data_IF_833139681603
#
_entry.id   IF_833139681603
#
_cell.length_a   1.000
_cell.length_b   1.000
_cell.length_c   1.000
_cell.angle_alpha   90.00
_cell.angle_beta   90.00
_cell.angle_gamma   90.00
#
_symmetry.space_group_name_H-M   'P 1'
#
loop_
_entity.id
_entity.type
_entity.pdbx_description
1 polymer ?
#
# COMPACT_ATOMS: atom_id res chain seq x y z
N UNK A 1 -6.56 -15.47 -7.37
CA UNK A 1 -7.66 -14.76 -7.00
C UNK A 1 -6.97 -13.51 -6.43
N UNK A 2 -7.45 -12.48 -6.80
CA UNK A 2 -6.65 -10.97 -6.14
C UNK A 2 -7.45 -11.25 -4.53
N UNK A 3 -6.51 -10.14 -4.00
CA UNK A 3 -7.01 -9.78 -2.51
C UNK A 3 -7.56 -8.48 -2.34
N UNK A 4 -7.11 -8.07 -3.65
CA UNK A 4 -8.02 -6.25 -3.73
C UNK A 4 -9.31 -6.32 -3.99
N UNK A 5 -10.37 -6.09 -3.31
CA UNK A 5 -11.67 -6.01 -4.08
C UNK A 5 -11.53 -5.02 -5.32
N UNK A 6 -11.26 -3.87 -5.29
CA UNK A 6 -11.45 -3.09 -6.44
C UNK A 6 -11.08 -3.55 -8.06
N UNK A 7 -9.96 -4.47 -7.96
CA UNK A 7 -9.58 -5.30 -9.35
C UNK A 7 -11.09 -5.79 -10.00
N UNK A 8 -11.70 -6.76 -8.94
CA UNK A 8 -12.79 -7.65 -9.37
C UNK A 8 -13.50 -6.57 -10.16
N UNK A 9 -14.06 -5.28 -9.61
CA UNK A 9 -14.95 -4.46 -9.93
C UNK A 9 -14.42 -4.24 -11.30
N UNK A 10 -13.25 -4.25 -12.61
CA UNK A 10 -13.46 -3.86 -13.61
C UNK A 10 -13.43 -5.04 -14.66
N UNK A 11 -14.07 -6.33 -14.27
CA UNK A 11 -13.79 -7.95 -14.72
C UNK A 11 -14.89 -7.86 -15.93
N UNK A 12 -16.31 -7.41 -15.59
CA UNK A 12 -17.01 -6.88 -16.31
C UNK A 12 -17.29 -5.65 -17.19
N UNK A 13 -16.53 -4.87 -16.66
CA UNK A 13 -16.13 -3.29 -17.96
C UNK A 13 -15.61 -3.59 -18.97
N UNK A 14 -13.87 -4.51 -18.46
CA UNK A 14 -12.95 -4.51 -19.40
C UNK A 14 -12.45 -5.61 -19.08
N UNK A 15 -12.62 -7.08 -19.43
CA UNK A 15 -11.97 -8.06 -19.31
C UNK A 15 -10.67 -8.41 -19.51
N UNK A 16 -9.90 -7.55 -20.63
CA UNK A 16 -8.53 -7.37 -20.85
C UNK A 16 -7.71 -6.85 -19.78
N UNK A 17 -8.34 -5.29 -19.45
CA UNK A 17 -7.74 -4.56 -18.16
C UNK A 17 -7.75 -5.39 -16.92
N UNK A 18 -8.71 -6.52 -16.60
CA UNK A 18 -8.89 -7.21 -15.50
C UNK A 18 -8.17 -7.81 -15.29
N UNK A 19 -7.71 -9.14 -16.95
CA UNK A 19 -6.57 -9.67 -17.11
C UNK A 19 -5.13 -9.23 -16.49
N UNK A 20 -4.99 -7.81 -17.23
CA UNK A 20 -3.70 -7.76 -16.78
C UNK A 20 -3.67 -7.05 -15.67
N UNK A 21 -3.89 -6.65 -14.57
CA UNK A 21 -4.20 -6.40 -13.32
C UNK A 21 -4.12 -7.35 -12.63
N UNK A 22 -4.65 -8.75 -12.52
CA UNK A 22 -4.40 -9.66 -11.72
C UNK A 22 -3.29 -9.89 -12.09
N UNK A 23 -2.70 -10.18 -13.42
CA UNK A 23 -1.29 -10.78 -13.50
C UNK A 23 -0.50 -10.13 -12.76
N UNK A 24 -0.61 -8.56 -12.81
CA UNK A 24 0.36 -7.73 -12.78
C UNK A 24 0.43 -7.89 -10.63
N UNK A 25 -0.74 -7.86 -10.39
CA UNK A 25 -1.08 -8.29 -8.85
C UNK A 25 -0.32 -9.26 -8.26
N UNK A 26 -0.38 -10.42 -9.11
CA UNK A 26 0.46 -11.84 -8.94
C UNK A 26 1.92 -11.50 -8.73
N UNK A 27 2.40 -10.74 -9.96
CA UNK A 27 3.39 -10.28 -9.78
C UNK A 27 4.11 -9.64 -8.48
N UNK A 28 3.54 -8.75 -7.80
CA UNK A 28 3.58 -8.12 -6.99
C UNK A 28 3.30 -8.15 -5.76
N UNK A 29 2.45 -9.24 -5.40
CA UNK A 29 1.94 -9.51 -4.10
C UNK A 29 2.25 -11.56 -4.03
N UNK A 30 2.68 -12.06 -5.35
CA UNK A 30 3.05 -13.71 -5.23
C UNK A 30 4.20 -13.39 -4.56
N UNK A 31 4.73 -14.96 -4.27
CA UNK A 31 6.11 -15.60 -3.66
C UNK A 31 6.91 -14.51 -4.36
N UNK A 32 8.19 -14.10 -3.27
CA UNK A 32 9.06 -13.59 -4.23
C UNK A 32 9.98 -13.28 -2.92
N UNK A 33 11.52 -12.33 -2.84
CA UNK A 33 12.16 -12.16 -2.17
C UNK A 33 11.61 -11.50 -0.69
N UNK A 34 10.61 -10.82 -0.58
CA UNK A 34 9.90 -9.89 0.19
C UNK A 34 8.72 -10.57 0.39
N UNK A 35 8.68 -10.98 1.92
CA UNK A 35 7.36 -11.79 2.64
C UNK A 35 6.48 -10.74 2.30
N UNK A 36 4.76 -11.87 2.42
CA UNK A 36 3.87 -11.17 2.47
C UNK A 36 3.67 -10.16 3.00
N UNK A 37 3.58 -10.39 4.25
CA UNK A 37 3.27 -9.13 5.28
C UNK A 37 4.42 -7.89 5.05
N UNK A 38 5.57 -7.91 4.67
CA UNK A 38 6.68 -6.55 4.74
C UNK A 38 5.71 -6.39 3.20
N UNK A 39 5.44 -6.70 2.18
CA UNK A 39 4.75 -6.32 0.65
C UNK A 39 3.23 -5.63 1.29
N UNK A 40 2.56 -6.08 2.02
CA UNK A 40 1.16 -5.68 2.61
C UNK A 40 1.44 -4.23 3.31
N UNK A 41 2.63 -4.51 4.24
CA UNK A 41 2.99 -3.10 5.21
C UNK A 41 3.45 -1.80 4.31
N UNK A 42 4.22 -2.20 3.13
CA UNK A 42 4.50 -0.94 2.56
C UNK A 42 3.48 -0.57 1.35
N UNK A 43 2.52 -1.46 1.46
CA UNK A 43 0.98 -1.31 0.44
C UNK A 43 0.19 -0.10 1.40
N UNK A 44 0.04 -0.27 2.56
CA UNK A 44 -0.31 0.33 3.67
C UNK A 44 0.19 1.79 4.25
N UNK A 45 1.66 1.85 3.82
CA UNK A 45 2.42 3.16 4.28
C UNK A 45 2.11 4.24 2.67
N UNK A 46 2.07 3.42 1.71
CA UNK A 46 1.99 4.29 0.77
C UNK A 46 0.56 4.85 0.47
N UNK A 47 -0.58 3.27 0.90
CA UNK A 47 -1.89 4.09 0.76
C UNK A 47 -2.11 5.31 1.67
N UNK A 48 -1.82 5.19 2.73
CA UNK A 48 -1.74 6.36 3.81
C UNK A 48 -1.29 7.70 3.29
N UNK A 49 -0.21 7.71 2.41
CA UNK A 49 0.72 9.03 2.08
C UNK A 49 0.20 9.72 1.02
N UNK A 50 -0.79 9.16 0.05
CA UNK A 50 -1.74 9.20 -0.72
C UNK A 50 -3.33 9.73 -0.26
N UNK A 51 -3.77 9.57 0.88
CA UNK A 51 -5.42 9.79 1.47
C UNK A 51 -5.80 8.90 0.85
N UNK A 52 -5.70 7.51 0.52
CA UNK A 52 -6.41 6.24 0.35
C UNK A 52 -7.31 5.63 1.28
N UNK A 53 -7.96 6.29 1.70
CA UNK A 53 -8.80 5.88 3.30
C UNK A 53 -9.51 4.40 3.38
N UNK A 54 -9.91 4.29 1.92
CA UNK A 54 -10.77 2.40 2.26
C UNK A 54 -9.62 1.95 1.93
N UNK A 55 -7.92 2.08 1.25
CA UNK A 55 -6.93 1.37 1.11
C UNK A 55 -6.54 0.78 2.18
N UNK A 56 -6.14 2.19 2.94
CA UNK A 56 -6.26 2.01 4.49
C UNK A 56 -6.19 0.46 5.31
N UNK A 57 -8.12 1.19 5.10
CA UNK A 57 -9.20 0.33 6.07
C UNK A 57 -8.75 -1.50 5.14
N UNK A 58 -8.42 -1.76 3.86
CA UNK A 58 -8.87 -2.61 3.54
C UNK A 58 -7.63 -3.47 3.88
N UNK A 59 -6.35 -2.52 3.63
CA UNK A 59 -4.80 -3.62 3.93
C UNK A 59 -4.52 -3.97 5.38
N UNK A 60 -5.16 -2.60 6.47
CA UNK A 60 -5.00 -3.19 7.79
C UNK A 60 -5.64 -3.79 8.18
N UNK A 61 -6.80 -4.75 7.54
CA UNK A 61 -7.81 -5.55 7.94
C UNK A 61 -6.96 -6.83 7.18
N UNK A 62 -6.48 -6.64 5.86
CA UNK A 62 -5.80 -8.08 5.23
C UNK A 62 -4.50 -8.46 6.72
N UNK A 63 -3.82 -7.30 6.77
CA UNK A 63 -2.46 -7.56 7.90
C UNK A 63 -3.24 -8.12 8.77
N UNK A 64 -3.70 -7.88 9.55
CA UNK A 64 -4.60 -8.07 10.88
C UNK A 64 -5.15 -9.79 10.71
N UNK A 65 -5.69 -10.23 9.69
CA UNK A 65 -5.96 -11.54 9.25
C UNK A 65 -4.54 -12.59 8.73
N UNK A 66 -3.39 -12.12 8.84
CA UNK A 66 -1.96 -12.64 8.37
C UNK A 66 -1.62 -12.39 9.63
N UNK A 67 -2.07 -12.36 11.10
CA UNK A 67 -1.32 -11.98 12.18
C UNK A 67 -0.92 -10.95 12.69
N UNK A 68 -0.87 -9.74 12.05
CA UNK A 68 -0.01 -8.48 12.14
C UNK A 68 -0.74 -7.66 13.16
N UNK A 69 -0.04 -7.23 14.44
CA UNK A 69 -0.92 -6.39 15.52
C UNK A 69 -1.39 -5.18 15.45
N UNK A 70 -2.62 -4.62 16.07
CA UNK A 70 -2.49 -2.70 15.58
C UNK A 70 -1.18 -2.26 16.11
N UNK A 71 0.01 -2.74 17.27
CA UNK A 71 0.90 -2.22 18.14
C UNK A 71 1.89 -2.35 16.21
N UNK A 72 2.19 -3.44 15.55
CA UNK A 72 2.54 -3.61 14.31
C UNK A 72 2.08 -2.41 13.42
N UNK A 73 0.97 -2.32 13.18
CA UNK A 73 0.09 -1.60 12.51
C UNK A 73 0.79 -0.05 13.15
N UNK A 74 0.73 0.14 13.80
CA UNK A 74 0.67 1.59 13.93
C UNK A 74 2.14 2.47 14.60
N UNK A 75 3.30 1.03 14.18
CA UNK A 75 4.86 1.40 14.34
C UNK A 75 4.87 1.81 12.09
N UNK A 76 4.13 0.87 11.49
CA UNK A 76 4.20 1.44 10.25
C UNK A 76 3.57 2.65 10.54
N UNK A 77 2.78 2.96 10.47
CA UNK A 77 2.15 4.47 10.15
C UNK A 77 3.00 5.42 10.56
N UNK A 78 3.85 5.08 12.28
CA UNK A 78 4.73 6.13 12.80
C UNK A 78 6.10 6.63 11.54
N UNK A 79 6.61 5.42 10.70
CA UNK A 79 7.89 5.40 9.96
C UNK A 79 7.11 6.15 8.91
N UNK A 80 5.47 6.07 8.25
CA UNK A 80 5.20 6.36 7.52
C UNK A 80 5.30 7.84 7.72
N UNK A 81 4.47 8.62 8.52
CA UNK A 81 5.05 9.85 9.17
C UNK A 81 6.20 10.52 8.57
N UNK A 82 7.09 9.89 9.76
CA UNK A 82 8.20 10.68 9.83
C UNK A 82 8.93 10.56 8.76
N UNK A 83 9.06 9.50 7.68
CA UNK A 83 9.47 9.83 6.64
C UNK A 83 8.98 10.76 5.56
N UNK A 84 7.73 10.99 5.53
CA UNK A 84 7.14 11.44 4.58
C UNK A 84 7.29 13.26 5.00
N UNK A 85 7.06 13.15 6.18
CA UNK A 85 7.38 14.48 7.06
C UNK A 85 8.64 14.94 6.64
N UNK A 86 9.71 14.14 7.05
CA UNK A 86 11.26 14.89 6.64
C UNK A 86 11.19 14.87 5.57
N UNK A 87 10.67 13.93 4.52
CA UNK A 87 10.83 14.02 2.91
C UNK A 87 10.42 16.04 2.76
N UNK A 88 9.35 15.69 3.22
CA UNK A 88 8.04 17.45 3.16
C UNK A 88 9.53 18.50 3.48
N UNK A 89 10.11 18.49 4.48
CA UNK A 89 10.66 19.94 5.20
C UNK A 89 12.49 19.69 4.53
N UNK A 90 12.93 18.82 3.64
CA UNK A 90 14.32 18.70 2.75
C UNK A 90 13.71 19.43 1.60
N UNK A 91 12.60 19.37 1.03
CA UNK A 91 12.02 19.72 -0.48
C UNK A 91 11.71 21.06 -0.02
N UNK A 92 11.56 21.58 0.98
CA UNK A 92 10.83 22.85 1.55
C UNK A 92 11.66 24.11 1.51
N UNK A 93 12.73 23.44 2.01
CA UNK A 93 14.38 24.06 2.00
C UNK A 93 14.40 24.69 0.54
N UNK A 94 13.79 24.21 -1.02
CA UNK A 94 14.15 24.82 -1.64
C UNK A 94 13.68 26.08 -2.05
N UNK A 95 12.75 26.57 -0.92
CA UNK A 95 12.39 28.28 -1.07
C UNK A 95 13.41 28.93 -0.39
N UNK A 96 14.48 28.58 0.03
CA UNK A 96 15.59 29.53 0.19
C UNK A 96 16.92 29.24 -0.65
N UNK A 97 16.85 28.68 -1.84
CA UNK A 97 17.74 28.85 -2.71
C UNK A 97 17.16 29.99 -3.61
N UNK A 98 18.09 30.56 -4.23
CA UNK A 98 18.00 31.73 -4.94
C UNK A 98 18.43 31.35 -6.63
#
# INVERSE_FOLDING_TARGET
MSKLPFISTIKDRDEKFYELMNSLEELVHGESSLDPKTKMMISLAVDATVGADEGVKTIANILRQMGVTDEQISEVLRITYFTKANSTLVTSMAAFKK
#
